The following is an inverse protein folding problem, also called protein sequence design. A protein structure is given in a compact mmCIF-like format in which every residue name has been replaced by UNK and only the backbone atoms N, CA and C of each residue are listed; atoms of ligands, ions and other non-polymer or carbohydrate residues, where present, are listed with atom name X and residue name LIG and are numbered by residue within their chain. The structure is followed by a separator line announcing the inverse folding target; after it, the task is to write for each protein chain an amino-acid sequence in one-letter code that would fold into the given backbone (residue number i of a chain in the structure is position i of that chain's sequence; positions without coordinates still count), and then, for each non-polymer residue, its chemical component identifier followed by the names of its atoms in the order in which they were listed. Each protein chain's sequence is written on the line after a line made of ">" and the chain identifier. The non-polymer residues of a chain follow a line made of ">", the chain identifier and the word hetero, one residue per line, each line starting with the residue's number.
data_IF_105521040385
#
_entry.id   IF_105521040385
#
_cell.length_a   1.000
_cell.length_b   1.000
_cell.length_c   1.000
_cell.angle_alpha   90.00
_cell.angle_beta   90.00
_cell.angle_gamma   90.00
#
_symmetry.space_group_name_H-M   'P 1'
#
loop_
_entity.id
_entity.type
_entity.pdbx_description
1 polymer ?
#
# COMPACT_ATOMS: atom_id res chain seq x y z
N UNK A 1 19.94 28.90 7.58
CA UNK A 1 19.06 28.79 6.12
C UNK A 1 20.46 28.70 5.20
N UNK A 2 21.55 29.78 5.08
CA UNK A 2 22.51 30.24 4.41
C UNK A 2 23.15 28.81 4.05
N UNK A 3 23.29 28.25 4.77
CA UNK A 3 24.21 26.58 4.45
C UNK A 3 23.24 25.66 4.16
N UNK A 4 22.25 25.67 4.08
CA UNK A 4 21.41 25.01 3.44
C UNK A 4 21.03 25.04 1.95
N UNK A 5 20.80 26.26 1.95
CA UNK A 5 21.14 26.89 0.53
C UNK A 5 22.08 26.72 -0.60
N UNK A 6 23.38 26.90 0.12
CA UNK A 6 24.73 26.70 -0.43
C UNK A 6 24.65 24.93 -0.89
N UNK A 7 24.47 23.98 0.34
CA UNK A 7 24.27 22.97 -0.21
C UNK A 7 22.72 22.38 -1.15
N UNK A 8 21.86 23.21 -0.83
CA UNK A 8 21.23 22.69 -2.77
C UNK A 8 21.36 23.49 -3.76
N UNK A 9 22.12 24.14 -3.79
CA UNK A 9 22.40 25.07 -5.06
C UNK A 9 23.37 24.18 -5.13
N UNK A 10 24.67 23.56 -5.22
CA UNK A 10 25.63 22.70 -5.30
C UNK A 10 24.82 21.43 -5.62
N UNK A 11 23.59 20.90 -5.37
CA UNK A 11 23.42 19.44 -5.80
C UNK A 11 23.27 19.45 -7.37
N UNK A 12 23.23 17.73 -7.61
CA UNK A 12 23.36 17.81 -9.28
C UNK A 12 21.74 18.01 -9.47
N UNK A 13 21.81 17.95 -10.91
CA UNK A 13 19.98 18.48 -11.22
C UNK A 13 19.98 17.60 -12.07
N UNK A 14 19.86 16.46 -12.51
CA UNK A 14 19.87 15.71 -13.35
C UNK A 14 18.08 15.55 -14.07
N UNK A 15 17.98 15.85 -14.99
CA UNK A 15 17.00 15.40 -16.12
C UNK A 15 16.27 14.46 -15.95
N UNK A 16 16.53 12.99 -15.68
CA UNK A 16 15.57 11.71 -15.00
C UNK A 16 16.03 11.48 -13.71
N UNK A 17 15.24 10.69 -12.45
CA UNK A 17 15.73 9.41 -11.58
C UNK A 17 16.33 9.15 -12.12
N UNK A 18 17.18 8.20 -10.89
CA UNK A 18 17.75 6.83 -11.23
C UNK A 18 17.27 5.91 -12.13
N UNK A 19 15.76 5.98 -12.32
CA UNK A 19 14.69 4.99 -12.35
C UNK A 19 14.71 5.37 -13.94
N UNK A 20 15.21 5.95 -14.22
CA UNK A 20 15.18 6.93 -15.85
C UNK A 20 13.38 7.65 -15.78
N UNK A 21 12.79 7.79 -15.21
CA UNK A 21 11.97 9.03 -15.28
C UNK A 21 12.11 10.39 -14.88
N UNK A 22 11.52 11.02 -15.16
CA UNK A 22 11.12 12.50 -15.43
C UNK A 22 11.69 13.23 -14.08
N UNK A 23 12.64 13.68 -14.29
CA UNK A 23 13.14 15.01 -12.70
C UNK A 23 11.96 15.74 -12.26
N UNK A 24 10.40 15.39 -11.93
CA UNK A 24 9.28 16.23 -11.86
C UNK A 24 8.79 16.33 -10.49
N UNK A 25 8.74 17.08 -9.89
CA UNK A 25 8.64 16.87 -8.36
C UNK A 25 6.94 18.14 -8.48
N UNK A 26 5.92 17.22 -7.59
CA UNK A 26 4.86 18.30 -7.54
C UNK A 26 4.50 18.59 -5.43
N UNK A 27 4.55 19.56 -5.45
CA UNK A 27 4.05 20.14 -4.19
C UNK A 27 2.62 20.73 -3.45
N UNK A 28 2.46 19.86 -2.19
CA UNK A 28 1.35 19.85 -1.72
C UNK A 28 1.19 20.57 -0.26
N UNK A 29 0.62 21.26 0.07
CA UNK A 29 0.83 21.65 1.68
C UNK A 29 -0.34 21.05 2.10
N UNK A 30 -0.42 19.95 3.03
CA UNK A 30 -1.75 18.82 3.44
C UNK A 30 -2.07 19.15 5.02
N UNK A 31 -3.03 19.69 5.52
CA UNK A 31 -4.02 19.30 6.86
C UNK A 31 -3.60 17.81 7.43
N UNK A 32 -2.93 17.64 8.76
CA UNK A 32 -2.91 16.20 9.00
C UNK A 32 -3.87 16.80 10.27
N UNK A 33 -5.53 15.91 10.37
CA UNK A 33 -6.39 16.09 11.51
C UNK A 33 -6.27 15.26 12.24
N UNK A 34 -4.68 15.13 12.92
CA UNK A 34 -4.51 14.09 14.35
C UNK A 34 -4.41 15.45 15.36
N UNK A 35 -4.30 14.94 16.62
CA UNK A 35 -4.02 15.99 17.79
C UNK A 35 -2.89 15.29 18.21
N UNK A 36 -1.88 16.62 18.53
CA UNK A 36 -2.44 17.88 17.89
C UNK A 36 -2.50 18.27 16.18
N UNK A 37 -3.45 18.90 16.03
CA UNK A 37 -3.33 19.14 14.26
C UNK A 37 -2.26 19.49 13.83
N UNK A 38 -1.95 19.73 12.72
CA UNK A 38 -0.56 20.00 12.02
C UNK A 38 -0.48 20.13 10.48
N UNK A 39 -0.22 20.84 9.92
CA UNK A 39 0.43 20.79 8.46
C UNK A 39 1.49 20.29 7.72
N UNK A 40 1.86 19.21 6.92
CA UNK A 40 3.04 18.57 6.42
C UNK A 40 3.31 19.32 4.40
N UNK A 41 4.23 18.98 4.77
CA UNK A 41 4.59 19.95 3.36
C UNK A 41 4.78 18.28 2.51
N UNK A 42 4.05 18.22 1.52
CA UNK A 42 4.08 16.77 1.01
C UNK A 42 4.44 16.75 -0.50
N UNK A 43 5.77 16.22 -0.55
CA UNK A 43 6.24 16.12 -1.85
C UNK A 43 6.40 14.51 -2.56
N UNK A 44 5.59 14.95 -3.46
CA UNK A 44 5.16 13.55 -4.86
C UNK A 44 6.13 13.70 -5.80
N UNK A 45 6.49 12.41 -6.43
CA UNK A 45 6.75 12.33 -8.33
C UNK A 45 5.79 11.95 -8.45
N UNK A 46 4.78 12.07 -9.32
CA UNK A 46 3.43 12.12 -9.93
C UNK A 46 3.88 10.11 -10.65
N UNK A 47 4.88 10.13 -11.68
CA UNK A 47 5.25 9.10 -12.34
C UNK A 47 5.49 7.86 -11.61
N UNK A 48 6.23 7.95 -10.44
CA UNK A 48 6.45 6.52 -9.40
C UNK A 48 5.46 6.14 -8.01
N UNK A 49 4.58 7.54 -8.04
CA UNK A 49 4.30 7.64 -6.66
C UNK A 49 4.64 8.16 -5.51
N UNK A 50 6.31 7.87 -5.94
CA UNK A 50 7.04 8.20 -4.36
C UNK A 50 6.50 9.30 -3.53
N UNK A 51 6.24 9.32 -2.64
CA UNK A 51 6.27 10.57 -1.57
C UNK A 51 7.19 11.13 -0.50
N UNK A 52 7.62 12.56 -0.21
CA UNK A 52 7.86 12.40 1.25
C UNK A 52 7.34 13.81 1.52
N UNK A 53 7.63 13.64 3.01
CA UNK A 53 6.81 14.67 3.81
C UNK A 53 8.07 15.67 4.62
N UNK A 54 7.34 16.58 5.00
CA UNK A 54 8.20 17.54 5.99
C UNK A 54 7.02 18.37 6.90
N UNK A 55 7.82 18.61 8.43
CA UNK A 55 6.90 19.36 9.11
C UNK A 55 6.75 17.96 10.72
N UNK A 56 6.29 18.52 11.52
CA UNK A 56 4.78 19.31 11.32
C UNK A 56 5.14 20.72 11.62
N UNK A 57 4.44 21.50 10.88
CA UNK A 57 3.75 22.84 11.00
C UNK A 57 2.69 23.56 11.03
N UNK A 58 2.55 25.17 11.41
CA UNK A 58 1.03 25.09 11.28
C UNK A 58 0.90 26.30 9.77
N UNK A 59 0.84 26.10 8.73
CA UNK A 59 0.87 27.00 7.87
C UNK A 59 -0.18 27.32 6.92
N UNK A 60 -1.25 26.23 6.81
CA UNK A 60 -2.62 27.13 6.33
C UNK A 60 -3.32 27.77 6.97
N UNK A 61 -2.72 27.95 8.26
CA UNK A 61 -3.77 28.94 8.86
C UNK A 61 -2.69 30.17 8.91
N UNK A 62 -1.52 30.33 8.35
CA UNK A 62 -0.95 31.66 8.03
C UNK A 62 -1.87 32.05 6.62
N UNK A 63 -1.88 33.61 7.14
CA UNK A 63 -2.49 34.80 6.36
C UNK A 63 -2.19 34.93 5.06
N UNK A 64 -1.13 34.71 4.31
CA UNK A 64 -0.91 35.28 3.03
C UNK A 64 0.10 33.46 2.57
N UNK A 65 -0.01 33.77 0.89
CA UNK A 65 0.98 32.92 0.27
C UNK A 65 2.75 33.25 0.68
N UNK A 66 3.07 34.17 1.13
CA UNK A 66 4.27 34.42 1.66
C UNK A 66 4.54 34.35 2.99
N UNK A 67 3.86 34.17 3.57
CA UNK A 67 4.32 33.69 5.07
C UNK A 67 4.43 31.94 4.90
N UNK A 68 3.21 31.36 3.90
CA UNK A 68 3.31 30.10 3.84
C UNK A 68 4.93 30.06 3.16
N UNK A 69 5.22 30.42 2.31
CA UNK A 69 6.47 30.10 1.64
C UNK A 69 7.26 30.56 2.27
N UNK A 70 7.52 31.49 3.58
CA UNK A 70 8.57 31.40 4.59
C UNK A 70 8.94 30.23 5.32
N UNK A 71 7.81 29.32 5.46
CA UNK A 71 7.65 28.16 6.27
C UNK A 71 8.66 26.78 5.50
N UNK A 72 7.54 27.11 4.33
CA UNK A 72 8.15 26.04 2.95
C UNK A 72 8.99 25.63 2.39
N UNK A 73 9.77 26.97 2.61
CA UNK A 73 11.09 27.40 1.46
C UNK A 73 11.96 26.43 2.15
N UNK A 74 12.22 26.82 3.29
CA UNK A 74 13.13 25.91 4.45
C UNK A 74 12.71 24.36 4.27
N UNK A 75 11.47 24.06 4.66
CA UNK A 75 11.41 22.67 4.78
C UNK A 75 11.50 22.06 3.06
N UNK A 76 11.62 22.46 2.00
CA UNK A 76 11.36 22.30 0.63
C UNK A 76 12.74 22.07 0.44
N UNK A 77 13.78 23.00 0.86
CA UNK A 77 15.59 22.73 0.66
C UNK A 77 16.07 21.44 1.60
N UNK A 78 15.94 21.58 2.98
CA UNK A 78 15.98 20.77 3.39
C UNK A 78 15.71 19.54 3.38
N UNK A 79 14.58 19.08 2.45
CA UNK A 79 13.95 17.58 2.56
C UNK A 79 15.09 17.37 1.04
N UNK A 80 15.57 18.19 -0.19
CA UNK A 80 15.92 17.62 -0.92
C UNK A 80 17.42 17.68 -0.85
N UNK A 81 18.16 18.42 0.26
CA UNK A 81 19.46 18.14 0.69
C UNK A 81 19.56 17.07 1.72
N UNK A 82 18.62 16.40 2.16
CA UNK A 82 18.73 15.04 2.87
C UNK A 82 18.12 14.26 1.88
N UNK A 83 18.27 14.26 0.73
CA UNK A 83 17.72 12.98 -0.37
C UNK A 83 16.48 12.52 0.10
N UNK A 84 15.76 13.34 0.30
CA UNK A 84 14.03 12.96 0.46
C UNK A 84 14.24 11.40 1.12
N UNK A 85 14.84 10.65 1.61
CA UNK A 85 14.58 9.90 2.29
C UNK A 85 15.23 9.35 3.94
N UNK A 86 14.08 9.92 4.65
CA UNK A 86 14.16 8.72 5.59
C UNK A 86 12.50 7.79 5.90
N UNK A 87 12.74 6.62 4.99
CA UNK A 87 12.04 5.70 5.59
C UNK A 87 11.74 5.85 6.92
N UNK A 88 10.29 4.61 6.96
CA UNK A 88 10.17 4.98 9.15
C UNK A 88 11.04 4.90 9.68
N UNK A 89 12.05 3.54 9.60
CA UNK A 89 12.62 3.19 10.44
C UNK A 89 14.54 4.25 10.56
N UNK A 90 14.18 5.03 9.67
CA UNK A 90 15.30 5.88 9.21
C UNK A 90 16.69 5.28 8.59
N UNK A 91 16.19 4.41 7.79
CA UNK A 91 17.38 3.87 6.70
C UNK A 91 17.40 5.20 5.97
N UNK A 92 18.80 4.97 5.39
CA UNK A 92 19.51 6.40 4.24
C UNK A 92 19.75 5.52 2.99
N UNK A 93 19.25 6.11 2.38
CA UNK A 93 18.81 5.90 0.48
C UNK A 93 20.47 5.46 0.28
N UNK A 94 20.78 4.49 -0.41
CA UNK A 94 22.02 4.73 -1.61
C UNK A 94 21.77 5.66 -2.57
N UNK A 95 20.86 6.19 -3.06
CA UNK A 95 20.60 7.73 -3.84
C UNK A 95 21.54 8.35 -3.57
N UNK A 96 22.53 9.34 -4.18
CA UNK A 96 22.91 10.68 -3.97
C UNK A 96 21.75 11.04 -3.85
N UNK A 97 21.59 12.84 -2.85
CA UNK A 97 20.52 13.56 -2.83
C UNK A 97 20.74 14.61 -4.50
N UNK A 98 19.72 15.09 -4.95
CA UNK A 98 19.81 15.59 -6.12
C UNK A 98 18.85 17.15 -6.32
N UNK A 99 18.78 17.75 -6.91
CA UNK A 99 17.77 18.86 -7.26
C UNK A 99 16.91 18.68 -8.16
N UNK A 100 15.27 18.83 -7.86
CA UNK A 100 14.40 18.46 -9.22
C UNK A 100 15.01 19.40 -10.43
N UNK A 101 14.52 18.78 -11.62
CA UNK A 101 14.84 19.19 -12.86
C UNK A 101 13.61 20.09 -12.91
N UNK A 102 12.06 19.75 -12.69
CA UNK A 102 11.33 20.69 -12.51
C UNK A 102 10.13 20.40 -11.37
N UNK A 103 9.38 21.59 -10.78
CA UNK A 103 8.68 21.07 -9.92
C UNK A 103 7.17 22.49 -10.17
N UNK A 104 6.03 21.88 -9.57
CA UNK A 104 5.24 22.38 -9.38
C UNK A 104 4.39 22.45 -8.43
N UNK A 105 3.44 23.24 -8.09
CA UNK A 105 2.03 23.20 -7.20
C UNK A 105 0.29 23.92 -7.75
N UNK A 106 -0.49 23.07 -7.05
CA UNK A 106 -1.95 23.82 -7.62
C UNK A 106 -1.85 25.41 -7.04
N UNK A 107 -1.35 26.11 -6.02
CA UNK A 107 -1.66 27.46 -5.99
C UNK A 107 -0.82 27.91 -6.65
N UNK A 108 -1.16 28.71 -7.39
CA UNK A 108 -0.64 30.18 -8.02
C UNK A 108 0.36 30.68 -7.52
N UNK A 109 -0.47 31.29 -6.26
CA UNK A 109 -0.44 32.20 -5.49
C UNK A 109 0.80 32.03 -4.35
N UNK A 110 0.83 30.52 -3.90
CA UNK A 110 2.20 30.15 -3.29
C UNK A 110 3.15 29.42 -3.99
N UNK A 111 3.12 29.29 -5.49
CA UNK A 111 3.76 29.28 -6.30
C UNK A 111 4.66 30.46 -6.47
N UNK A 112 4.34 31.51 -6.54
CA UNK A 112 5.33 33.02 -6.69
C UNK A 112 5.48 33.25 -5.67
N UNK A 113 4.98 33.02 -4.79
CA UNK A 113 5.55 33.20 -3.46
C UNK A 113 6.94 32.57 -3.01
N UNK A 114 6.86 30.77 -3.26
CA UNK A 114 7.74 30.33 -3.08
C UNK A 114 9.21 30.98 -3.87
N UNK A 115 9.00 30.75 -5.18
CA UNK A 115 9.89 31.22 -6.55
C UNK A 115 10.41 32.71 -6.05
N UNK A 116 9.38 34.27 -5.13
CA UNK A 116 10.35 35.36 -4.69
C UNK A 116 11.03 34.88 -3.76
N UNK A 117 10.72 33.64 -2.75
CA UNK A 117 11.78 33.37 -1.59
C UNK A 117 12.59 32.85 -1.94
N UNK A 118 12.84 31.89 -3.01
CA UNK A 118 13.87 31.20 -3.43
C UNK A 118 14.74 32.26 -3.80
N UNK A 119 14.84 33.08 -5.17
CA UNK A 119 15.48 34.46 -5.66
C UNK A 119 15.91 35.07 -4.35
N UNK A 120 15.07 35.58 -3.16
CA UNK A 120 15.71 36.56 -2.11
C UNK A 120 16.57 35.91 -1.36
N UNK A 121 16.82 34.39 -1.12
CA UNK A 121 17.41 33.73 -0.77
C UNK A 121 18.71 33.26 -1.27
N UNK A 122 19.02 33.42 -2.53
CA UNK A 122 20.16 33.23 -3.58
C UNK A 122 20.37 31.70 -3.68
N UNK A 123 19.08 31.01 -3.78
CA UNK A 123 19.14 29.55 -4.53
C UNK A 123 19.32 30.45 -6.07
N UNK A 124 19.87 29.07 -6.76
CA UNK A 124 20.23 29.30 -8.36
C UNK A 124 18.82 29.70 -9.58
N UNK A 125 19.00 30.61 -10.06
CA UNK A 125 17.68 31.31 -10.81
C UNK A 125 17.13 30.37 -11.60
N UNK A 126 17.97 29.31 -12.05
CA UNK A 126 17.30 27.69 -12.88
C UNK A 126 16.42 26.72 -12.30
N UNK A 127 16.34 26.82 -10.73
CA UNK A 127 15.77 25.88 -9.43
C UNK A 127 14.75 27.03 -9.05
N UNK A 128 14.85 28.42 -9.19
CA UNK A 128 13.36 29.69 -8.65
C UNK A 128 12.00 29.29 -9.35
N UNK A 129 12.04 28.39 -10.22
CA UNK A 129 11.04 28.64 -11.39
C UNK A 129 9.76 27.27 -10.57
N UNK A 130 8.63 27.77 -10.50
CA UNK A 130 8.05 26.55 -9.71
C UNK A 130 6.57 26.91 -10.81
N UNK A 131 6.26 26.05 -11.49
CA UNK A 131 5.58 25.34 -12.10
C UNK A 131 3.81 25.27 -11.44
N UNK A 132 2.90 25.10 -12.50
CA UNK A 132 1.17 25.04 -12.18
C UNK A 132 1.46 23.53 -12.64
N UNK A 133 1.11 22.50 -11.63
CA UNK A 133 0.61 21.38 -11.97
C UNK A 133 -0.29 20.92 -12.64
N UNK A 134 -0.36 19.61 -13.42
CA UNK A 134 -1.30 19.39 -13.94
C UNK A 134 -2.84 19.20 -13.44
N UNK A 135 -3.76 17.92 -13.59
CA UNK A 135 -4.67 17.48 -13.04
C UNK A 135 -4.22 16.19 -12.92
N UNK A 136 -3.38 15.38 -13.33
CA UNK A 136 -2.62 14.25 -13.23
C UNK A 136 -1.63 14.30 -11.69
N UNK A 137 -0.95 15.41 -11.43
CA UNK A 137 -0.24 15.76 -10.69
C UNK A 137 -1.12 15.40 -9.48
N UNK A 138 -2.29 16.65 -9.35
CA UNK A 138 -2.85 16.57 -8.16
C UNK A 138 -3.66 15.45 -7.98
N UNK A 139 -3.81 14.30 -8.60
CA UNK A 139 -4.62 12.82 -8.52
C UNK A 139 -3.47 12.60 -8.02
N UNK A 140 -1.96 12.00 -8.35
CA UNK A 140 -1.32 11.38 -7.87
C UNK A 140 -1.10 11.91 -6.11
N UNK A 141 -1.12 13.36 -6.04
CA UNK A 141 -0.48 13.67 -4.58
C UNK A 141 -1.94 13.52 -3.65
N UNK A 142 -3.23 13.70 -4.54
CA UNK A 142 -4.58 12.86 -3.64
C UNK A 142 -4.37 12.26 -3.18
N UNK A 143 -3.90 10.62 -3.94
CA UNK A 143 -4.01 9.31 -3.58
C UNK A 143 -3.24 8.71 -3.01
N UNK A 144 -1.75 9.37 -3.10
CA UNK A 144 -0.38 9.16 -2.29
C UNK A 144 -0.87 9.96 -0.56
N UNK A 145 -1.28 10.76 -0.76
CA UNK A 145 -1.33 11.41 0.47
C UNK A 145 -2.64 10.47 1.36
N UNK A 146 -4.06 10.42 0.45
CA UNK A 146 -4.59 9.00 1.63
C UNK A 146 -4.24 8.26 2.21
N UNK A 147 -3.53 7.52 1.10
CA UNK A 147 -2.79 6.30 1.99
C UNK A 147 -1.66 6.40 3.10
N UNK A 148 -1.05 7.77 2.85
CA UNK A 148 0.10 8.03 4.07
C UNK A 148 -1.18 8.58 4.89
N UNK A 149 -2.14 9.76 5.39
CA UNK A 149 -2.57 9.67 6.35
C UNK A 149 -3.64 8.49 6.83
N UNK A 150 -3.96 7.59 6.08
CA UNK A 150 -4.60 6.16 6.79
C UNK A 150 -3.59 5.38 7.54
N UNK A 151 -2.37 5.31 6.99
CA UNK A 151 -1.48 4.57 8.01
C UNK A 151 -0.88 5.43 9.12
N UNK A 152 -0.92 6.86 8.74
CA UNK A 152 -0.33 7.41 10.16
C UNK A 152 -1.24 7.44 11.01
N UNK A 153 -2.79 7.85 10.56
CA UNK A 153 -4.01 7.31 11.67
C UNK A 153 -4.19 6.20 12.25
N UNK A 154 -3.41 4.85 11.60
CA UNK A 154 -3.38 3.50 12.45
C UNK A 154 -2.07 3.59 13.25
N UNK A 155 -1.34 4.01 12.99
CA UNK A 155 0.01 4.00 13.79
C UNK A 155 -0.11 5.25 15.06
N UNK A 156 -0.91 6.09 14.92
CA UNK A 156 -1.23 6.97 15.87
C UNK A 156 -2.26 6.74 17.20
N UNK A 157 -2.69 5.58 16.47
CA UNK A 157 -4.14 4.95 17.21
C UNK A 157 -5.11 5.66 17.02
N UNK A 158 -5.08 7.41 16.64
CA UNK A 158 -6.31 7.97 16.37
C UNK A 158 -6.87 7.88 15.68
N UNK A 159 -7.36 6.56 14.64
CA UNK A 159 -8.40 6.26 13.75
C UNK A 159 -9.43 6.34 14.68
N UNK A 160 -10.66 7.42 14.36
CA UNK A 160 -11.70 7.77 14.64
C UNK A 160 -12.26 7.84 16.35
N UNK A 161 -11.73 8.41 16.77
CA UNK A 161 -12.18 8.65 17.99
C UNK A 161 -12.68 10.35 18.30
N UNK A 162 -12.29 11.54 17.49
CA UNK A 162 -12.03 12.53 17.94
C UNK A 162 -13.53 13.14 17.70
N UNK A 163 -14.82 12.91 17.50
CA UNK A 163 -16.22 13.32 17.18
C UNK A 163 -17.23 12.60 17.98
N UNK A 164 -16.86 11.32 18.38
CA UNK A 164 -17.84 10.70 18.63
C UNK A 164 -18.49 10.88 20.00
N UNK A 165 -20.02 11.41 20.28
CA UNK A 165 -20.01 11.68 21.59
C UNK A 165 -21.51 11.08 21.63
N UNK A 166 -21.63 10.58 22.78
CA UNK A 166 -22.87 9.69 23.06
C UNK A 166 -24.50 10.66 22.70
N UNK A 167 -24.91 10.05 21.93
CA UNK A 167 -26.25 9.93 21.44
C UNK A 167 -27.12 10.59 22.30
N UNK A 168 -27.09 9.82 23.40
CA UNK A 168 -28.21 9.94 24.27
C UNK A 168 -27.50 11.11 25.72
N UNK A 169 -26.60 11.06 25.98
CA UNK A 169 -26.04 12.10 27.22
C UNK A 169 -25.02 13.12 26.42
N UNK A 170 -24.77 12.95 25.22
CA UNK A 170 -24.12 13.76 24.87
C UNK A 170 -22.61 14.68 25.49
N UNK A 171 -21.68 13.83 26.02
CA UNK A 171 -20.25 13.65 26.83
C UNK A 171 -19.66 12.94 25.34
N UNK A 172 -18.42 13.22 25.37
CA UNK A 172 -17.35 13.44 24.60
C UNK A 172 -17.12 11.58 25.04
N UNK A 173 -16.22 10.87 23.94
CA UNK A 173 -15.92 9.44 24.14
C UNK A 173 -15.03 9.86 25.39
N UNK A 174 -14.09 10.66 25.25
CA UNK A 174 -12.94 11.41 25.98
C UNK A 174 -13.48 11.20 27.53
N UNK A 175 -15.10 11.39 27.84
CA UNK A 175 -15.16 11.38 28.97
C UNK A 175 -15.68 9.88 30.01
N UNK A 176 -15.39 9.29 29.15
CA UNK A 176 -15.41 7.67 29.30
C UNK A 176 -14.48 6.80 28.82
N UNK A 177 -14.10 5.85 30.36
CA UNK A 177 -12.83 4.85 30.59
C UNK A 177 -13.25 3.33 29.43
N UNK A 178 -14.22 3.52 29.29
CA UNK A 178 -14.57 2.55 27.75
C UNK A 178 -15.34 2.88 26.60
N UNK A 179 -14.76 2.32 25.57
CA UNK A 179 -15.40 2.75 24.07
C UNK A 179 -16.63 3.10 23.75
N UNK A 180 -17.64 4.12 23.13
CA UNK A 180 -18.88 4.05 23.05
C UNK A 180 -18.87 2.71 21.82
N UNK A 181 -20.07 2.36 22.83
CA UNK A 181 -21.38 1.41 22.06
C UNK A 181 -22.11 1.62 20.70
N UNK A 182 -21.53 1.47 19.53
CA UNK A 182 -22.43 1.77 18.30
C UNK A 182 -23.91 1.23 18.91
N UNK A 183 -24.78 1.46 17.89
CA UNK A 183 -26.37 1.31 17.57
C UNK A 183 -26.06 -0.55 16.12
N UNK A 184 -26.23 -1.47 17.01
CA UNK A 184 -26.28 -2.63 16.39
C UNK A 184 -27.11 -2.77 15.03
N UNK A 185 -28.00 -1.62 15.38
CA UNK A 185 -28.40 -1.84 13.40
C UNK A 185 -28.21 -0.61 11.89
N UNK A 186 -27.70 0.23 12.46
CA UNK A 186 -27.11 1.74 11.82
C UNK A 186 -25.81 1.77 11.70
N UNK A 187 -25.06 1.60 12.96
CA UNK A 187 -23.58 1.72 14.05
C UNK A 187 -23.30 3.28 13.73
N UNK A 188 -24.58 3.71 13.28
CA UNK A 188 -24.27 5.78 13.13
C UNK A 188 -24.74 6.22 14.34
N UNK A 189 -25.01 5.89 15.23
CA UNK A 189 -25.53 5.95 16.85
C UNK A 189 -24.52 5.90 17.89
N UNK A 190 -23.73 6.11 18.42
CA UNK A 190 -23.33 5.72 19.72
C UNK A 190 -23.45 6.29 21.38
N UNK A 191 -23.12 5.55 22.40
CA UNK A 191 -23.65 5.12 23.47
C UNK A 191 -22.91 5.15 24.58
N UNK A 192 -22.62 5.22 25.46
CA UNK A 192 -21.84 5.23 26.51
C UNK A 192 -22.25 3.93 27.26
N UNK A 193 -23.45 3.51 27.43
CA UNK A 193 -23.48 2.49 27.92
C UNK A 193 -25.40 1.85 27.51
N UNK A 194 -25.99 0.24 27.68
CA UNK A 194 -26.83 0.29 27.57
C UNK A 194 -28.28 0.75 27.82
N UNK A 195 -28.11 1.47 28.83
CA UNK A 195 -28.98 2.57 29.50
C UNK A 195 -29.23 3.82 28.55
N UNK A 196 -28.40 4.37 28.24
CA UNK A 196 -28.05 5.72 27.28
C UNK A 196 -28.86 5.17 25.85
N UNK A 197 -28.34 3.56 25.16
CA UNK A 197 -29.38 3.34 24.22
C UNK A 197 -30.42 2.85 24.36
N UNK A 198 -30.81 2.29 25.11
CA UNK A 198 -32.61 2.54 25.55
C UNK A 198 -33.47 3.97 25.47
N UNK A 199 -32.33 4.73 26.73
CA UNK A 199 -33.02 6.48 26.33
C UNK A 199 -33.00 6.82 25.25
N UNK A 200 -32.15 6.76 24.17
CA UNK A 200 -32.44 7.21 22.45
C UNK A 200 -33.44 6.60 21.57
N UNK A 201 -33.84 5.74 22.51
CA UNK A 201 -34.48 4.48 21.29
C UNK A 201 -36.06 5.03 21.00
N UNK A 202 -36.56 5.22 21.56
CA UNK A 202 -37.50 6.29 21.06
C UNK A 202 -37.41 7.28 20.07
N UNK A 203 -36.49 8.08 19.63
CA UNK A 203 -36.19 8.95 19.05
C UNK A 203 -35.13 8.66 18.08
N UNK A 204 -34.08 7.57 18.33
CA UNK A 204 -33.09 6.92 16.88
C UNK A 204 -33.97 6.16 16.31
N UNK A 205 -34.71 5.00 16.33
CA UNK A 205 -35.52 4.48 15.82
C UNK A 205 -36.81 4.73 14.77
N UNK A 206 -36.40 6.36 14.80
CA UNK A 206 -36.91 6.28 13.66
C UNK A 206 -36.24 6.90 12.58
N UNK A 207 -34.88 6.81 12.37
CA UNK A 207 -33.93 7.03 11.87
C UNK A 207 -33.21 5.83 11.70
N UNK A 208 -33.61 4.88 12.45
CA UNK A 208 -32.04 3.44 12.38
C UNK A 208 -32.76 3.08 10.83
N UNK A 209 -31.98 3.60 10.06
CA UNK A 209 -31.99 2.64 9.02
C UNK A 209 -30.48 1.32 9.10
N UNK A 210 -30.86 0.34 8.70
CA UNK A 210 -30.05 -0.59 9.14
C UNK A 210 -28.92 -0.58 8.18
N UNK A 211 -27.49 -0.01 8.35
CA UNK A 211 -26.86 0.40 7.18
C UNK A 211 -26.19 -0.80 6.59
N UNK A 212 -26.15 -0.98 5.20
CA UNK A 212 -26.00 -1.28 4.05
C UNK A 212 -23.91 -0.96 4.21
N UNK A 213 -23.42 -0.01 4.98
CA UNK A 213 -22.29 0.48 5.20
C UNK A 213 -21.31 -0.20 6.21
N UNK A 214 -21.09 -1.63 6.28
CA UNK A 214 -19.85 -1.52 6.41
C UNK A 214 -18.86 -1.23 4.84
N UNK A 215 -18.40 -0.48 5.25
CA UNK A 215 -17.33 -0.28 3.82
C UNK A 215 -16.56 -1.49 3.55
N UNK A 216 -16.25 -2.29 2.45
CA UNK A 216 -15.80 -3.52 2.39
C UNK A 216 -14.27 -3.28 3.22
N UNK A 217 -14.73 -3.95 4.17
CA UNK A 217 -13.31 -4.30 5.04
C UNK A 217 -12.20 -4.62 4.39
N UNK A 218 -11.09 -3.79 4.62
CA UNK A 218 -9.59 -4.66 3.72
C UNK A 218 -9.93 -6.28 4.03
N UNK A 219 -9.70 -7.04 2.86
CA UNK A 219 -9.60 -8.34 3.37
C UNK A 219 -8.76 -9.26 4.47
N UNK A 220 -8.00 -8.22 4.86
CA UNK A 220 -7.15 -9.28 5.63
C UNK A 220 -7.83 -8.66 6.98
N UNK A 221 -8.33 -7.27 7.66
CA UNK A 221 -9.44 -7.41 8.58
C UNK A 221 -10.06 -8.18 8.58
N UNK A 222 -11.37 -8.24 7.29
CA UNK A 222 -12.02 -9.24 7.13
C UNK A 222 -12.10 -10.75 7.51
N UNK A 223 -10.96 -11.18 7.24
CA UNK A 223 -10.80 -12.48 7.75
C UNK A 223 -10.45 -12.55 8.93
N UNK A 224 -9.34 -12.40 9.61
CA UNK A 224 -9.05 -12.21 10.86
C UNK A 224 -10.16 -11.59 11.90
N UNK A 225 -11.16 -10.96 11.85
CA UNK A 225 -12.36 -10.35 12.52
C UNK A 225 -13.68 -10.80 12.61
N UNK A 226 -14.14 -11.06 11.05
CA UNK A 226 -15.86 -11.51 10.85
C UNK A 226 -15.98 -12.99 10.22
N UNK A 227 -14.70 -13.38 9.75
CA UNK A 227 -15.26 -14.92 8.77
C UNK A 227 -15.09 -16.04 10.01
N UNK A 228 -14.68 -15.60 11.33
CA UNK A 228 -15.03 -16.37 12.15
C UNK A 228 -16.41 -16.10 12.82
N UNK A 229 -17.28 -15.31 12.21
CA UNK A 229 -18.66 -15.26 13.11
C UNK A 229 -19.36 -15.68 11.82
N UNK A 230 -19.36 -15.46 10.39
CA UNK A 230 -20.21 -16.71 9.29
C UNK A 230 -20.21 -17.75 9.26
N UNK A 231 -21.22 -18.70 10.03
CA UNK A 231 -21.70 -19.83 9.90
C UNK A 231 -20.86 -20.80 8.50
N UNK A 232 -21.47 -19.93 7.14
CA UNK A 232 -20.89 -20.42 6.37
C UNK A 232 -19.67 -20.44 5.84
N UNK A 233 -18.80 -19.48 6.68
CA UNK A 233 -17.47 -19.38 6.34
C UNK A 233 -16.67 -20.81 7.53
N UNK A 234 -17.31 -20.50 8.09
CA UNK A 234 -16.80 -21.64 9.68
C UNK A 234 -16.76 -23.26 8.98
N UNK A 235 -18.53 -23.59 8.23
CA UNK A 235 -18.49 -24.51 7.44
C UNK A 235 -17.58 -25.28 6.61
N UNK A 236 -16.89 -24.10 5.29
CA UNK A 236 -15.91 -24.13 4.83
C UNK A 236 -15.02 -24.40 5.02
N UNK A 237 -14.39 -23.23 6.22
CA UNK A 237 -13.17 -23.67 6.94
C UNK A 237 -12.92 -24.93 7.32
N UNK A 238 -13.59 -25.67 7.88
CA UNK A 238 -14.02 -27.24 8.51
C UNK A 238 -13.65 -28.05 6.79
N UNK A 239 -14.21 -27.78 5.96
CA UNK A 239 -13.95 -29.16 4.75
C UNK A 239 -12.83 -28.79 4.60
N UNK A 240 -12.00 -27.77 4.30
CA UNK A 240 -10.68 -27.31 3.94
C UNK A 240 -9.60 -27.38 5.19
N UNK A 241 -9.89 -28.22 6.29
CA UNK A 241 -9.00 -28.49 7.25
C UNK A 241 -8.19 -27.04 7.56
N UNK A 242 -8.93 -25.99 7.85
CA UNK A 242 -8.21 -24.40 7.88
C UNK A 242 -9.40 -24.00 9.51
N UNK A 243 -8.26 -23.37 10.02
CA UNK A 243 -8.85 -23.09 11.31
C UNK A 243 -8.93 -21.73 10.95
N UNK A 244 -10.08 -20.87 11.28
CA UNK A 244 -9.91 -19.49 11.12
C UNK A 244 -9.30 -18.45 12.38
N UNK A 245 -8.97 -17.76 12.52
CA UNK A 245 -8.96 -16.85 13.18
C UNK A 245 -9.57 -15.91 14.41
N UNK A 246 -9.55 -16.11 15.56
CA UNK A 246 -10.36 -15.95 16.67
C UNK A 246 -10.08 -14.31 17.41
N UNK A 247 -8.26 -14.44 17.41
CA UNK A 247 -7.88 -13.53 18.35
C UNK A 247 -6.43 -12.82 17.74
N UNK A 248 -5.38 -14.14 17.22
CA UNK A 248 -4.15 -14.29 16.20
C UNK A 248 -4.74 -13.40 14.95
N UNK A 249 -3.32 -12.82 14.53
CA UNK A 249 -3.59 -12.05 13.08
C UNK A 249 -2.86 -13.22 12.78
N UNK A 250 -3.20 -13.76 11.34
CA UNK A 250 -3.11 -14.70 10.38
C UNK A 250 -2.96 -13.76 9.08
N UNK A 251 -1.87 -14.12 8.42
CA UNK A 251 -1.90 -13.51 7.07
C UNK A 251 -2.93 -14.23 6.18
N UNK A 252 -2.99 -13.79 4.62
CA UNK A 252 -3.78 -13.93 3.78
C UNK A 252 -3.09 -15.26 2.57
N UNK A 253 -2.29 -15.19 2.41
CA UNK A 253 -1.71 -15.95 1.84
C UNK A 253 -2.07 -17.98 2.12
N UNK A 254 -2.02 -18.09 3.49
CA UNK A 254 -2.54 -19.41 3.77
C UNK A 254 -3.99 -20.04 3.28
N UNK A 255 -4.93 -19.23 3.94
CA UNK A 255 -6.33 -19.24 3.93
C UNK A 255 -6.25 -19.24 1.91
N UNK A 256 -5.86 -18.67 1.61
CA UNK A 256 -5.88 -18.39 -0.33
C UNK A 256 -6.03 -19.49 -0.63
N UNK A 257 -4.43 -19.71 -0.25
CA UNK A 257 -3.77 -21.06 -1.06
C UNK A 257 -4.20 -22.19 -0.87
N UNK A 258 -5.27 -22.16 0.62
CA UNK A 258 -5.82 -23.47 0.76
C UNK A 258 -6.93 -23.39 0.28
N UNK A 259 -8.10 -22.32 -0.05
CA UNK A 259 -9.08 -22.36 -1.09
C UNK A 259 -8.57 -23.17 -2.40
N UNK A 260 -7.25 -22.64 -3.04
CA UNK A 260 -7.11 -23.14 -4.26
C UNK A 260 -6.52 -24.29 -4.50
N UNK A 261 -5.56 -24.83 -3.81
CA UNK A 261 -5.15 -26.33 -3.35
C UNK A 261 -5.91 -27.12 -3.39
N UNK A 262 -7.82 -26.98 -2.63
CA UNK A 262 -8.29 -28.26 -2.33
C UNK A 262 -9.50 -27.53 -3.08
N UNK A 263 -9.46 -26.55 -4.30
CA UNK A 263 -10.36 -26.56 -5.50
C UNK A 263 -11.72 -25.38 -5.35
N UNK A 264 -11.82 -24.48 -4.06
CA UNK A 264 -12.89 -24.15 -3.63
C UNK A 264 -12.48 -22.57 -3.44
N UNK A 265 -11.63 -22.44 -4.28
CA UNK A 265 -11.75 -20.55 -4.20
C UNK A 265 -12.55 -20.14 -5.68
N UNK A 266 -13.97 -20.36 -5.36
CA UNK A 266 -14.82 -19.85 -6.29
C UNK A 266 -15.02 -18.11 -5.62
N UNK A 267 -15.58 -17.54 -6.44
CA UNK A 267 -15.73 -16.01 -6.25
C UNK A 267 -16.70 -16.01 -4.89
N UNK A 268 -17.63 -16.61 -4.72
CA UNK A 268 -18.38 -16.83 -3.60
C UNK A 268 -17.95 -17.01 -2.07
N UNK A 269 -16.58 -17.94 -2.39
CA UNK A 269 -15.91 -18.51 -1.23
C UNK A 269 -14.77 -17.75 -0.70
N UNK A 270 -14.05 -17.31 -1.74
CA UNK A 270 -13.55 -16.07 -1.60
C UNK A 270 -13.98 -15.04 -0.88
N UNK A 271 -15.29 -14.28 -1.34
CA UNK A 271 -15.57 -13.59 -0.75
C UNK A 271 -16.37 -13.90 0.86
N UNK A 272 -16.36 -15.38 0.74
CA UNK A 272 -16.90 -16.12 2.63
C UNK A 272 -15.82 -14.98 3.61
N UNK A 273 -14.84 -15.84 3.06
CA UNK A 273 -13.84 -15.42 4.14
C UNK A 273 -12.40 -13.89 4.24
N UNK A 274 -13.00 -13.79 2.74
CA UNK A 274 -12.06 -12.20 2.64
C UNK A 274 -13.22 -11.12 2.68
N UNK A 275 -14.45 -11.47 2.57
CA UNK A 275 -15.49 -10.35 2.78
C UNK A 275 -15.65 -9.71 1.58
N UNK A 276 -16.65 -8.65 1.15
CA UNK A 276 -16.52 -8.35 -0.27
C UNK A 276 -15.64 -7.11 -0.90
N UNK A 277 -14.74 -6.77 -0.11
CA UNK A 277 -13.08 -6.13 -0.52
C UNK A 277 -12.26 -7.26 -1.27
N UNK A 278 -12.63 -8.53 -1.49
CA UNK A 278 -11.80 -9.60 -1.61
C UNK A 278 -10.45 -8.87 -3.20
N UNK A 279 -11.60 -8.57 -3.98
CA UNK A 279 -10.99 -8.69 -5.77
C UNK A 279 -9.79 -7.04 -5.14
N UNK A 280 -9.38 -6.57 -3.97
CA UNK A 280 -8.75 -5.52 -3.83
C UNK A 280 -7.45 -6.27 -4.28
N UNK A 281 -7.45 -7.55 -3.89
CA UNK A 281 -5.89 -8.32 -3.72
C UNK A 281 -5.65 -9.19 -4.71
N UNK A 282 -6.49 -9.10 -5.09
CA UNK A 282 -6.89 -10.15 -6.78
C UNK A 282 -5.70 -10.60 -7.37
N UNK A 283 -4.93 -9.37 -7.90
CA UNK A 283 -3.55 -9.21 -8.69
C UNK A 283 -2.61 -9.30 -7.76
N UNK A 284 -2.61 -9.21 -7.00
CA UNK A 284 -1.31 -8.97 -5.60
C UNK A 284 -1.25 -10.24 -4.94
N UNK A 285 -1.91 -11.33 -4.81
CA UNK A 285 -1.61 -12.05 -3.67
C UNK A 285 -2.53 -13.33 -4.68
N UNK A 286 -3.81 -13.40 -5.16
CA UNK A 286 -4.76 -14.44 -5.32
C UNK A 286 -4.13 -15.11 -6.66
N UNK A 287 -4.35 -14.46 -7.83
CA UNK A 287 -3.32 -14.51 -9.21
C UNK A 287 -2.30 -15.57 -8.93
N UNK A 288 -1.14 -14.78 -8.28
CA UNK A 288 0.68 -15.23 -8.06
C UNK A 288 0.70 -16.73 -7.27
N UNK A 289 -0.55 -16.34 -6.16
CA UNK A 289 -0.59 -18.13 -5.56
C UNK A 289 -1.50 -19.29 -6.22
N UNK A 290 -2.42 -18.59 -7.12
CA UNK A 290 -2.77 -19.59 -8.15
C UNK A 290 -2.35 -20.15 -9.13
N UNK A 291 -1.60 -19.23 -9.51
CA UNK A 291 -0.73 -19.86 -10.99
C UNK A 291 0.13 -20.90 -10.03
N UNK A 292 1.30 -20.27 -8.82
CA UNK A 292 2.22 -21.09 -8.14
C UNK A 292 1.31 -22.50 -7.98
N UNK A 293 0.05 -22.41 -7.17
CA UNK A 293 -0.16 -23.96 -6.98
C UNK A 293 -0.60 -24.70 -8.10
N UNK A 294 -0.70 -24.07 -9.62
CA UNK A 294 -1.08 -24.60 -10.73
C UNK A 294 0.14 -25.47 -11.39
N UNK A 295 1.62 -24.40 -10.99
CA UNK A 295 2.74 -24.81 -11.43
C UNK A 295 3.34 -26.07 -10.88
N UNK A 296 2.34 -26.58 -9.26
CA UNK A 296 2.99 -27.68 -8.60
C UNK A 296 4.17 -27.73 -8.36
N UNK A 297 5.16 -26.96 -7.96
CA UNK A 297 6.54 -26.81 -7.46
C UNK A 297 6.96 -27.43 -6.98
N UNK A 298 8.02 -28.72 -7.17
CA UNK A 298 8.53 -29.85 -6.80
C UNK A 298 9.74 -29.43 -5.60
N UNK A 299 9.72 -30.36 -4.70
CA UNK A 299 11.11 -30.74 -3.67
C UNK A 299 11.86 -29.98 -4.12
N UNK A 300 12.98 -29.08 -3.54
CA UNK A 300 14.01 -28.02 -4.04
C UNK A 300 13.94 -26.83 -4.82
N UNK A 301 12.88 -26.69 -4.79
CA UNK A 301 12.29 -25.43 -5.23
C UNK A 301 12.14 -24.32 -4.09
N UNK A 302 12.46 -23.00 -4.44
CA UNK A 302 12.31 -21.39 -3.64
C UNK A 302 10.53 -22.05 -3.08
N UNK A 303 9.47 -21.93 -3.99
CA UNK A 303 8.40 -21.73 -3.70
C UNK A 303 7.56 -23.04 -3.01
N UNK A 304 8.69 -23.91 -3.20
CA UNK A 304 7.98 -25.49 -2.22
C UNK A 304 8.56 -25.20 -0.73
N UNK A 305 9.85 -24.61 -0.52
CA UNK A 305 10.35 -24.10 0.86
C UNK A 305 9.33 -22.68 1.62
N UNK A 306 9.20 -22.11 0.57
CA UNK A 306 8.13 -20.81 1.43
C UNK A 306 7.11 -21.75 1.91
N UNK A 307 6.09 -21.89 0.68
CA UNK A 307 4.68 -22.36 1.17
C UNK A 307 4.51 -23.68 1.29
N UNK A 308 5.36 -24.46 1.64
CA UNK A 308 5.38 -25.81 1.40
C UNK A 308 4.30 -26.20 3.55
N UNK A 309 5.19 -25.30 4.16
CA UNK A 309 4.22 -25.24 5.53
C UNK A 309 3.08 -24.58 5.49
N UNK A 310 2.89 -23.81 4.76
CA UNK A 310 1.28 -22.87 4.58
C UNK A 310 0.11 -24.20 4.20
N UNK A 311 0.56 -25.08 3.37
CA UNK A 311 -0.13 -25.94 2.40
C UNK A 311 -0.02 -27.17 3.28
N UNK A 312 0.42 -27.26 3.81
CA UNK A 312 0.85 -28.98 5.48
C UNK A 312 -0.74 -28.89 5.52
N UNK A 313 -1.15 -29.89 5.74
CA UNK A 313 -2.08 -30.66 6.47
C UNK A 313 -3.60 -29.95 5.43
N UNK A 314 -3.51 -29.51 4.18
CA UNK A 314 -4.38 -29.81 3.35
C UNK A 314 -5.29 -30.64 2.88
N UNK A 315 -6.58 -31.33 3.18
CA UNK A 315 -7.24 -32.19 3.19
C UNK A 315 -7.48 -33.19 1.68
N UNK A 316 -6.76 -32.64 0.23
CA UNK A 316 -6.79 -33.34 -0.90
C UNK A 316 -5.84 -31.76 -1.70
N UNK A 317 -5.00 -32.50 -2.34
CA UNK A 317 -4.89 -31.66 -3.69
C UNK A 317 -5.30 -31.61 -5.38
N UNK A 318 -6.75 -31.03 -4.68
CA UNK A 318 -7.43 -30.92 -6.14
C UNK A 318 -8.12 -29.32 -6.52
N UNK A 319 -7.15 -28.70 -7.29
CA UNK A 319 -6.83 -27.46 -7.85
C UNK A 319 -8.17 -27.44 -8.62
N UNK A 320 -9.10 -26.34 -9.30
CA UNK A 320 -9.64 -26.27 -9.99
C UNK A 320 -8.76 -25.76 -11.39
N UNK A 321 -9.38 -26.86 -12.33
CA UNK A 321 -8.56 -26.47 -13.83
C UNK A 321 -8.71 -25.15 -13.74
N UNK A 322 -7.26 -25.05 -14.92
CA UNK A 322 -6.63 -23.61 -15.29
C UNK A 322 -7.91 -22.79 -16.31
N UNK A 323 -8.11 -21.55 -16.50
CA UNK A 323 -8.82 -20.84 -17.60
C UNK A 323 -7.93 -21.13 -18.50
N UNK A 324 -8.62 -20.26 -19.74
CA UNK A 324 -7.52 -20.69 -21.33
C UNK A 324 -6.15 -19.72 -20.86
N UNK A 325 -6.81 -17.90 -20.39
CA UNK A 325 -5.37 -17.10 -19.47
C UNK A 325 -4.20 -17.86 -19.02
N UNK A 326 -5.17 -18.96 -17.70
CA UNK A 326 -4.09 -19.22 -16.81
C UNK A 326 -3.29 -20.67 -17.23
N UNK A 327 -3.76 -21.10 -18.08
CA UNK A 327 -3.31 -22.42 -19.15
C UNK A 327 -2.06 -21.70 -19.81
N UNK A 328 -2.32 -20.33 -21.03
CA UNK A 328 -0.80 -19.59 -21.57
C UNK A 328 0.43 -19.45 -20.89
N UNK A 329 -0.47 -18.64 -19.00
CA UNK A 329 0.97 -18.17 -18.89
C UNK A 329 1.70 -18.86 -18.20
N UNK A 330 1.12 -20.57 -17.65
CA UNK A 330 1.65 -21.59 -17.22
C UNK A 330 2.26 -22.04 -18.36
N UNK A 331 1.99 -22.34 -19.57
CA UNK A 331 2.92 -22.74 -20.27
C UNK A 331 3.66 -21.67 -20.96
N UNK A 332 3.55 -20.80 -20.53
CA UNK A 332 4.97 -19.82 -20.74
C UNK A 332 5.97 -19.61 -19.90
N UNK A 333 5.52 -20.20 -18.58
CA UNK A 333 6.50 -20.24 -17.56
C UNK A 333 7.12 -21.34 -17.40
N UNK A 334 6.28 -22.67 -17.90
CA UNK A 334 7.17 -23.82 -18.26
C UNK A 334 8.13 -23.85 -19.58
N UNK A 335 7.88 -23.33 -20.77
CA UNK A 335 8.69 -23.11 -21.53
C UNK A 335 9.93 -22.44 -21.10
N UNK A 336 9.99 -21.12 -20.26
CA UNK A 336 10.91 -20.13 -19.44
C UNK A 336 11.59 -21.59 -18.97
N UNK A 337 11.17 -22.29 -17.85
CA UNK A 337 11.67 -23.26 -17.38
C UNK A 337 12.67 -24.11 -18.08
N UNK A 338 11.88 -24.74 -19.25
CA UNK A 338 12.42 -25.91 -20.22
C UNK A 338 14.00 -25.44 -20.76
N UNK A 339 14.09 -23.78 -21.36
CA UNK A 339 15.37 -23.22 -21.69
C UNK A 339 16.51 -23.22 -20.42
N UNK A 340 15.75 -22.43 -19.12
CA UNK A 340 16.69 -22.21 -17.90
C UNK A 340 17.17 -23.64 -17.87
N UNK A 341 16.31 -25.08 -17.71
CA UNK A 341 17.22 -26.24 -17.28
C UNK A 341 18.33 -26.88 -18.76
N UNK A 342 17.92 -26.28 -19.61
CA UNK A 342 18.60 -26.64 -20.59
C UNK A 342 20.32 -25.64 -20.77
N UNK A 343 20.34 -24.32 -20.74
CA UNK A 343 20.91 -23.78 -19.93
C UNK A 343 22.16 -23.77 -19.30
N UNK A 344 21.10 -24.42 -17.96
CA UNK A 344 22.27 -24.78 -16.81
C UNK A 344 22.74 -26.18 -17.07
N UNK A 345 21.96 -27.03 -17.80
CA UNK A 345 22.57 -28.74 -17.59
C UNK A 345 22.76 -28.84 -16.53
N UNK A 346 23.17 -30.00 -15.73
CA UNK A 346 23.31 -30.65 -14.41
C UNK A 346 23.38 -29.49 -13.27
N UNK A 347 23.40 -27.82 -13.55
CA UNK A 347 23.83 -27.08 -12.14
C UNK A 347 22.46 -26.75 -11.82
N UNK A 348 21.88 -26.28 -10.96
CA UNK A 348 20.70 -26.38 -10.21
C UNK A 348 20.20 -24.69 -9.80
N UNK A 349 21.85 -24.58 -9.33
CA UNK A 349 21.30 -23.01 -8.81
C UNK A 349 21.83 -21.67 -10.19
N UNK A 350 20.44 -21.20 -9.96
CA UNK A 350 20.06 -20.17 -10.78
C UNK A 350 21.15 -18.51 -10.82
N UNK A 351 21.77 -17.88 -11.45
CA UNK A 351 22.55 -16.64 -11.50
C UNK A 351 22.17 -16.04 -12.50
N UNK A 352 22.10 -14.47 -11.97
CA UNK A 352 21.95 -13.50 -12.41
C UNK A 352 22.62 -13.02 -13.84
N UNK A 353 23.36 -13.46 -14.16
CA UNK A 353 24.01 -13.76 -15.71
C UNK A 353 23.31 -14.66 -16.46
N UNK A 354 22.64 -15.51 -15.87
CA UNK A 354 21.60 -16.58 -16.65
C UNK A 354 20.49 -16.32 -17.06
N UNK A 355 19.97 -14.98 -16.35
CA UNK A 355 18.57 -14.11 -16.62
C UNK A 355 19.06 -13.58 -18.02
N UNK A 356 20.21 -13.53 -17.69
CA UNK A 356 20.18 -12.11 -19.45
C UNK A 356 20.73 -12.95 -20.72
N UNK A 357 21.29 -14.06 -20.53
CA UNK A 357 21.12 -15.10 -21.43
C UNK A 357 20.17 -15.64 -22.27
N UNK A 358 19.38 -16.34 -21.14
CA UNK A 358 18.05 -16.74 -21.30
C UNK A 358 17.02 -15.64 -21.54
N UNK A 359 17.18 -14.27 -21.06
CA UNK A 359 15.94 -13.73 -21.20
C UNK A 359 16.01 -13.22 -22.57
N UNK A 360 17.25 -12.76 -23.30
CA UNK A 360 17.70 -12.81 -24.56
C UNK A 360 17.57 -13.87 -25.35
N UNK A 361 17.31 -14.89 -25.42
CA UNK A 361 16.41 -15.65 -26.30
C UNK A 361 15.49 -15.94 -26.54
N UNK A 362 14.66 -14.83 -26.23
CA UNK A 362 13.14 -14.70 -26.30
C UNK A 362 13.05 -13.53 -27.59
N UNK A 363 14.08 -13.17 -27.84
CA UNK A 363 14.41 -12.20 -28.62
C UNK A 363 13.83 -10.88 -28.19
N UNK A 364 13.06 -10.13 -28.84
CA UNK A 364 12.87 -8.31 -28.71
C UNK A 364 11.56 -8.19 -27.91
N UNK A 365 10.64 -9.24 -27.59
CA UNK A 365 10.05 -9.49 -26.70
C UNK A 365 10.35 -9.95 -24.68
N UNK A 366 11.86 -9.63 -24.94
CA UNK A 366 12.78 -10.39 -23.40
C UNK A 366 11.68 -9.61 -21.74
N UNK A 367 11.51 -8.17 -22.37
CA UNK A 367 10.45 -7.42 -21.54
C UNK A 367 9.62 -7.89 -20.84
N UNK A 368 8.98 -8.31 -21.61
CA UNK A 368 7.59 -8.84 -21.25
C UNK A 368 7.56 -10.42 -20.43
N UNK A 369 8.88 -11.07 -20.41
CA UNK A 369 9.41 -12.48 -20.27
C UNK A 369 9.87 -12.24 -18.75
N UNK A 370 9.97 -10.78 -18.73
CA UNK A 370 10.62 -11.01 -17.02
C UNK A 370 9.31 -11.15 -15.87
N UNK A 371 8.22 -10.83 -15.92
CA UNK A 371 7.45 -11.36 -15.00
C UNK A 371 7.36 -12.29 -14.17
N UNK A 372 6.98 -13.24 -15.68
CA UNK A 372 7.37 -14.95 -15.99
C UNK A 372 8.32 -15.59 -15.21
N UNK A 373 9.84 -14.91 -15.55
CA UNK A 373 11.09 -15.21 -15.51
C UNK A 373 11.24 -16.07 -13.74
N UNK A 374 10.65 -14.70 -12.66
CA UNK A 374 10.84 -14.88 -11.61
C UNK A 374 9.87 -16.21 -11.03
N UNK A 375 9.08 -16.23 -11.39
CA UNK A 375 7.95 -17.38 -11.22
C UNK A 375 8.65 -18.89 -11.39
N UNK A 376 8.96 -18.68 -12.91
CA UNK A 376 9.91 -20.11 -13.39
C UNK A 376 10.92 -20.34 -12.68
N UNK A 377 12.11 -19.48 -12.36
CA UNK A 377 12.95 -19.77 -11.17
C UNK A 377 12.86 -20.42 -10.08
N UNK A 378 11.74 -19.36 -9.00
CA UNK A 378 10.81 -19.85 -7.96
C UNK A 378 10.55 -20.85 -8.06
N UNK A 379 9.76 -22.24 -8.89
CA UNK A 379 8.87 -22.97 -9.29
C UNK A 379 9.23 -24.10 -10.10
N UNK A 380 10.96 -23.80 -10.18
CA UNK A 380 11.48 -24.84 -10.37
C UNK A 380 12.72 -25.69 -9.44
N UNK A 381 13.37 -26.88 -10.14
CA UNK A 381 14.11 -27.40 -8.68
C UNK A 381 15.65 -26.74 -8.30
N UNK A 382 15.79 -25.86 -7.52
CA UNK A 382 16.73 -25.03 -7.44
C UNK A 382 18.31 -25.66 -6.39
N UNK A 383 17.68 -26.79 -5.78
CA UNK A 383 17.95 -27.40 -5.21
C UNK A 383 18.05 -27.10 -3.77
N UNK A 384 17.18 -26.11 -3.12
CA UNK A 384 17.00 -25.15 -2.07
C UNK A 384 16.53 -26.68 -0.84
N UNK A 385 17.10 -27.08 0.13
CA UNK A 385 17.02 -27.41 1.12
C UNK A 385 16.02 -27.05 2.46
N UNK A 386 14.73 -27.59 2.82
CA UNK A 386 13.78 -27.27 3.58
C UNK A 386 14.66 -27.64 5.44
N UNK A 387 14.59 -26.73 6.39
CA UNK A 387 15.16 -26.81 7.19
C UNK A 387 14.23 -27.97 7.90
#
# INVERSE_FOLDING_TARGET
>A
MEATVQAFNNLPRPQTTPSGLSSYWYLAVRHVPLNPPSDLVHLVHPESTFMHTAGPKDILSLPTPGAQADIVVPLLLESFVKGLDRGPNGEVSEVPPFAPWTWGTKDAGLARAIEAKLKALGVREDLCSMGIGSKRDNDASDETWSVFLSKLKELTGQGAADTMACSSCKKGASTFSTPLLRCAGCLKASYCSKRCQKNDWKEHKKVCVKSPESSPRDPFTYYNTIAHTVPEAKDLAKSVNLTLPTGATEGLEKPIRRLIITGNDTPKNLQLFLGPGWKSIETSIYKPARINVLLHPPPGSPSYAIYGGLDAGAPSLSPRQPSPAESEEIKTIRDLQATLSKHLGSRKEVTPQDMQVVLSSFGANWDRMLPFYEIAVNSMDQGVVVP
#
